data_IF_808777595911
#
_entry.id   IF_808777595911
#
_cell.length_a   1.000
_cell.length_b   1.000
_cell.length_c   1.000
_cell.angle_alpha   90.00
_cell.angle_beta   90.00
_cell.angle_gamma   90.00
#
_symmetry.space_group_name_H-M   'P 1'
#
loop_
_entity.id
_entity.type
_entity.pdbx_description
1 polymer ?
#
# COMPACT_ATOMS: atom_id res chain seq x y z
N UNK A 1 20.14 -27.84 8.26
CA UNK A 1 18.82 -27.98 8.47
C UNK A 1 17.84 -27.00 9.56
N UNK A 2 18.51 -27.04 10.80
CA UNK A 2 17.97 -26.75 12.07
C UNK A 2 18.13 -24.95 11.73
N UNK A 3 19.54 -24.42 10.99
CA UNK A 3 19.88 -23.20 10.91
C UNK A 3 19.39 -22.74 9.57
N UNK A 4 18.94 -22.85 9.00
CA UNK A 4 18.09 -22.46 7.79
C UNK A 4 16.90 -22.27 8.13
N UNK A 5 16.10 -23.33 8.94
CA UNK A 5 14.54 -23.17 9.32
C UNK A 5 14.93 -21.45 10.04
N UNK A 6 15.42 -21.61 11.07
CA UNK A 6 15.92 -20.35 11.86
C UNK A 6 16.11 -19.07 11.17
N UNK A 7 16.68 -18.96 9.93
CA UNK A 7 17.29 -18.08 8.88
C UNK A 7 15.97 -18.07 8.17
N UNK A 8 15.17 -18.80 7.56
CA UNK A 8 13.81 -18.13 7.48
C UNK A 8 12.70 -17.28 8.14
N UNK A 9 12.89 -18.26 9.44
CA UNK A 9 11.98 -17.36 10.30
C UNK A 9 12.39 -16.51 10.70
N UNK A 10 14.03 -15.93 10.66
CA UNK A 10 14.17 -14.81 10.72
C UNK A 10 14.03 -13.54 9.93
N UNK A 11 14.30 -13.92 8.68
CA UNK A 11 13.96 -13.22 7.30
C UNK A 11 12.62 -12.83 7.69
N UNK A 12 11.22 -13.47 8.22
CA UNK A 12 10.38 -13.46 8.30
C UNK A 12 9.76 -11.84 9.08
N UNK A 13 10.64 -11.34 10.11
CA UNK A 13 10.87 -10.38 11.24
C UNK A 13 11.51 -9.32 10.36
N UNK A 14 12.10 -9.37 9.41
CA UNK A 14 12.73 -8.03 8.91
C UNK A 14 11.84 -6.97 7.79
N UNK A 15 10.91 -7.09 7.81
CA UNK A 15 9.61 -6.57 7.76
C UNK A 15 9.12 -5.09 8.41
N UNK A 16 10.04 -4.31 8.50
CA UNK A 16 9.20 -3.08 9.64
C UNK A 16 9.10 -1.66 9.26
N UNK A 17 8.02 -1.06 9.66
CA UNK A 17 7.64 0.67 8.70
C UNK A 17 7.59 1.54 10.10
N UNK A 18 8.04 2.08 9.22
CA UNK A 18 7.99 3.81 9.70
C UNK A 18 6.35 4.62 10.00
N UNK A 19 6.10 5.73 10.57
CA UNK A 19 4.97 6.31 10.33
C UNK A 19 5.83 8.03 9.25
N UNK A 20 6.87 7.46 8.39
CA UNK A 20 7.40 8.42 7.93
C UNK A 20 7.41 7.81 6.62
N UNK A 21 6.38 8.36 6.03
CA UNK A 21 5.85 7.37 4.72
C UNK A 21 7.07 8.48 3.49
N UNK A 22 7.83 9.33 3.72
CA UNK A 22 8.92 9.98 3.19
C UNK A 22 10.15 8.66 2.66
N UNK A 23 10.19 8.20 3.68
CA UNK A 23 11.69 7.20 3.60
C UNK A 23 11.43 5.94 2.69
N UNK A 24 9.87 5.76 2.57
CA UNK A 24 9.70 4.60 1.16
C UNK A 24 9.73 5.20 0.06
N UNK A 25 9.59 6.93 0.02
CA UNK A 25 9.29 7.51 -1.46
C UNK A 25 10.60 9.05 -1.58
N UNK A 26 11.96 8.00 -1.61
CA UNK A 26 12.77 8.58 -2.11
C UNK A 26 12.66 9.89 -3.15
N UNK A 27 12.21 9.17 -4.12
CA UNK A 27 11.89 10.36 -5.47
C UNK A 27 11.20 11.40 -5.33
N UNK A 28 10.21 11.45 -4.35
CA UNK A 28 9.36 12.47 -4.43
C UNK A 28 10.02 13.04 -3.30
N UNK A 29 11.22 13.15 -2.63
CA UNK A 29 11.26 14.13 -1.51
C UNK A 29 12.50 15.31 -2.60
N UNK A 30 12.42 15.29 -3.74
CA UNK A 30 12.83 16.32 -4.16
C UNK A 30 11.69 17.71 -4.57
N UNK A 31 10.40 17.19 -4.67
CA UNK A 31 9.45 17.76 -5.15
C UNK A 31 7.93 17.46 -4.79
N UNK A 32 8.25 17.37 -3.53
CA UNK A 32 7.22 17.30 -2.20
C UNK A 32 6.34 18.37 -1.84
N UNK A 33 6.77 19.47 -2.46
CA UNK A 33 7.02 20.74 -2.03
C UNK A 33 5.52 21.17 -2.58
N UNK A 34 6.50 20.79 -4.18
CA UNK A 34 5.31 21.39 -5.69
C UNK A 34 3.91 20.16 -5.48
N UNK A 35 4.26 18.73 -4.83
CA UNK A 35 3.30 18.19 -5.47
C UNK A 35 2.05 18.02 -4.09
N UNK A 36 1.46 18.73 -4.82
CA UNK A 36 -0.23 18.65 -3.69
C UNK A 36 -1.17 17.87 -3.12
N UNK A 37 -0.36 16.78 -4.11
CA UNK A 37 -1.05 15.58 -3.64
C UNK A 37 -0.28 14.61 -2.89
N UNK A 38 0.33 14.72 -2.76
CA UNK A 38 1.38 14.03 -2.32
C UNK A 38 2.10 14.67 -1.12
N UNK A 39 2.39 16.08 -1.44
CA UNK A 39 2.24 17.03 0.47
C UNK A 39 1.90 16.85 1.82
N UNK A 40 0.32 15.91 2.17
CA UNK A 40 -0.14 15.26 3.41
C UNK A 40 0.48 13.77 3.68
N UNK A 41 1.58 13.57 2.66
CA UNK A 41 2.85 12.69 3.41
C UNK A 41 3.69 13.30 4.36
N UNK A 42 4.09 14.53 4.60
CA UNK A 42 4.37 15.10 5.61
C UNK A 42 4.21 15.43 6.98
N UNK A 43 2.65 15.67 6.94
CA UNK A 43 2.06 15.72 7.99
C UNK A 43 1.98 14.09 9.14
N UNK A 44 1.96 12.92 8.28
CA UNK A 44 1.92 11.86 9.56
C UNK A 44 2.94 11.32 10.69
N UNK A 45 3.66 12.06 10.56
CA UNK A 45 5.17 11.99 11.73
C UNK A 45 4.50 13.01 12.78
N UNK A 46 3.44 14.08 12.24
CA UNK A 46 3.08 14.55 13.51
C UNK A 46 2.83 13.50 14.59
N UNK A 47 1.89 12.29 13.90
CA UNK A 47 0.96 11.02 14.95
C UNK A 47 1.72 10.21 15.17
N UNK A 48 2.44 9.92 14.20
CA UNK A 48 3.07 8.77 13.99
C UNK A 48 4.42 8.70 13.92
N UNK A 49 5.00 7.94 15.31
CA UNK A 49 6.71 7.96 15.08
C UNK A 49 7.37 7.28 13.80
N UNK A 50 8.31 7.98 13.60
CA UNK A 50 9.27 7.15 12.86
C UNK A 50 9.81 6.13 13.34
N UNK A 51 9.47 5.52 14.75
CA UNK A 51 10.15 4.05 15.74
C UNK A 51 10.31 2.68 14.74
N UNK A 52 10.99 2.23 14.16
CA UNK A 52 10.65 1.21 13.71
C UNK A 52 10.41 -0.01 14.38
N UNK A 53 9.98 0.10 16.04
CA UNK A 53 9.28 -0.84 16.86
C UNK A 53 8.01 -0.69 17.16
N UNK A 54 7.28 0.42 16.39
CA UNK A 54 6.01 1.00 16.44
C UNK A 54 5.11 0.68 15.28
N UNK A 55 5.73 0.59 14.04
CA UNK A 55 4.87 -0.25 12.82
C UNK A 55 5.62 -0.82 11.94
N UNK A 56 5.21 -1.46 10.83
CA UNK A 56 6.03 -2.65 10.02
C UNK A 56 6.05 -2.22 8.40
N UNK A 57 7.39 -2.60 7.41
CA UNK A 57 7.93 -2.10 6.72
C UNK A 57 7.27 -1.44 4.86
N UNK A 58 8.21 -0.86 4.22
CA UNK A 58 7.77 0.13 3.11
C UNK A 58 7.28 -1.16 2.18
N UNK A 59 5.89 -1.52 2.11
CA UNK A 59 5.27 -1.97 0.59
C UNK A 59 5.78 -1.28 -0.47
N UNK A 60 5.11 -1.32 -1.58
CA UNK A 60 4.69 -0.41 -2.64
C UNK A 60 3.11 -0.01 -2.38
N UNK A 61 2.78 -1.13 -1.14
CA UNK A 61 1.28 -0.37 -1.04
C UNK A 61 1.15 -0.60 0.35
N UNK A 62 0.82 1.04 1.10
CA UNK A 62 0.41 0.89 2.38
C UNK A 62 -0.71 -0.02 3.21
N UNK A 63 -1.79 0.20 1.87
CA UNK A 63 -3.37 -0.87 2.39
C UNK A 63 -2.67 -2.76 2.27
N UNK A 64 -1.66 -3.29 1.70
CA UNK A 64 -1.54 -4.39 2.12
C UNK A 64 -0.97 -4.92 3.53
N UNK A 65 -1.12 -4.11 4.05
CA UNK A 65 -0.73 -3.83 5.38
C UNK A 65 -1.88 -3.11 6.45
N UNK A 66 -2.71 -2.56 6.09
CA UNK A 66 -3.59 -1.74 6.36
C UNK A 66 -4.98 -1.68 5.99
N UNK A 67 -5.71 -2.25 6.90
CA UNK A 67 -7.12 -2.25 5.36
C UNK A 67 -7.82 -1.36 5.84
N UNK A 68 -8.63 -0.19 5.15
CA UNK A 68 -9.36 0.99 5.85
C UNK A 68 -10.15 0.99 6.54
N UNK A 69 -10.56 -0.33 7.04
CA UNK A 69 -11.96 -0.64 8.15
C UNK A 69 -11.08 -0.52 9.43
N UNK A 70 -9.96 -0.87 9.82
CA UNK A 70 -8.87 -0.38 10.69
C UNK A 70 -8.33 0.99 10.92
N UNK A 71 -8.13 1.88 9.43
CA UNK A 71 -7.74 3.00 9.60
C UNK A 71 -8.97 3.68 10.34
N UNK A 72 -10.22 3.63 9.49
CA UNK A 72 -11.39 4.57 9.42
C UNK A 72 -11.97 4.10 11.00
N UNK A 73 -11.61 3.31 11.73
CA UNK A 73 -12.34 2.82 13.47
C UNK A 73 -11.25 3.54 14.44
N UNK A 74 -10.44 4.66 14.01
CA UNK A 74 -9.90 5.38 14.83
C UNK A 74 -10.41 6.57 15.15
N UNK A 75 -11.29 7.20 13.60
CA UNK A 75 -11.73 8.39 13.62
C UNK A 75 -11.25 9.89 14.21
N UNK A 76 -9.80 9.52 13.62
CA UNK A 76 -8.66 10.75 13.70
C UNK A 76 -9.29 11.51 11.89
N UNK A 77 -9.76 12.43 11.85
CA UNK A 77 -9.99 13.06 10.67
C UNK A 77 -8.83 13.33 9.58
N UNK A 78 -7.44 13.45 10.13
CA UNK A 78 -6.23 13.79 9.43
C UNK A 78 -6.34 12.32 8.64
N UNK A 79 -7.37 10.83 9.14
CA UNK A 79 -7.02 10.00 7.97
C UNK A 79 -7.51 10.07 6.87
N UNK A 80 -8.82 10.89 6.93
CA UNK A 80 -9.28 10.91 5.81
C UNK A 80 -8.30 11.45 3.96
N UNK A 81 -7.44 11.62 4.22
CA UNK A 81 -6.46 11.76 3.52
C UNK A 81 -6.34 10.46 2.70
N UNK A 82 -6.24 9.24 3.67
CA UNK A 82 -5.62 8.09 2.94
C UNK A 82 -6.96 7.36 2.12
N UNK A 83 -8.26 7.80 2.00
CA UNK A 83 -8.97 7.82 0.95
C UNK A 83 -8.45 7.68 -0.19
N UNK A 84 -8.02 8.80 -0.48
CA UNK A 84 -7.47 9.26 -2.19
C UNK A 84 -6.20 8.81 -2.64
N UNK A 85 -5.58 8.29 -1.64
CA UNK A 85 -3.93 7.45 -1.80
C UNK A 85 -4.22 6.03 -2.30
N UNK A 86 -5.38 5.78 -1.42
CA UNK A 86 -6.14 4.42 -1.69
C UNK A 86 -6.67 4.09 -3.28
N UNK A 87 -7.13 5.16 -3.68
CA UNK A 87 -8.39 5.21 -4.71
C UNK A 87 -7.17 4.97 -5.76
N UNK A 88 -6.18 5.89 -5.59
CA UNK A 88 -5.31 6.30 -6.52
C UNK A 88 -4.42 5.14 -6.98
N UNK A 89 -3.78 4.07 -5.55
CA UNK A 89 -2.77 3.41 -5.38
C UNK A 89 -3.07 1.50 -5.79
N UNK A 90 -4.37 1.68 -5.63
CA UNK A 90 -5.11 0.04 -5.00
C UNK A 90 -6.41 0.29 -6.55
N UNK A 91 -7.08 1.16 -6.15
CA UNK A 91 -8.28 1.59 -6.83
C UNK A 91 -8.17 1.32 -8.22
N UNK A 92 -7.45 2.04 -8.42
CA UNK A 92 -7.33 1.87 -9.97
C UNK A 92 -6.86 0.98 -11.14
N UNK A 93 -6.15 -0.07 -10.16
CA UNK A 93 -5.66 -1.76 -10.12
C UNK A 93 -7.32 -2.32 -10.17
N UNK A 94 -7.73 -2.46 -8.94
CA UNK A 94 -8.61 -3.12 -8.57
C UNK A 94 -10.22 -2.77 -9.70
N UNK A 95 -9.83 -2.03 -10.59
CA UNK A 95 -10.96 -1.21 -11.77
C UNK A 95 -10.41 -2.06 -12.94
N UNK A 96 -9.29 -2.40 -13.21
CA UNK A 96 -8.64 -2.76 -14.30
C UNK A 96 -8.92 -4.60 -14.41
N UNK A 97 -9.10 -5.45 -13.43
CA UNK A 97 -9.48 -6.92 -12.88
C UNK A 97 -10.82 -6.60 -12.54
N UNK A 98 -11.77 -5.35 -12.56
CA UNK A 98 -13.21 -5.73 -12.27
C UNK A 98 -13.81 -6.31 -13.46
N UNK A 99 -14.36 -7.17 -13.42
CA UNK A 99 -14.88 -7.90 -14.55
C UNK A 99 -16.15 -7.63 -14.59
N UNK A 100 -17.24 -7.05 -13.39
CA UNK A 100 -18.53 -6.22 -13.23
C UNK A 100 -18.81 -5.49 -14.42
N UNK A 101 -17.67 -4.37 -14.86
CA UNK A 101 -17.60 -3.80 -15.41
C UNK A 101 -17.74 -3.55 -16.97
N UNK A 102 -17.39 -4.88 -17.39
CA UNK A 102 -17.26 -5.54 -19.21
C UNK A 102 -18.25 -5.38 -20.21
N UNK A 103 -19.02 -3.64 -19.97
CA UNK A 103 -19.65 -3.04 -20.93
C UNK A 103 -19.40 -3.69 -22.35
N UNK A 104 -19.20 -4.36 -23.27
CA UNK A 104 -18.94 -4.97 -24.53
C UNK A 104 -17.36 -4.97 -24.81
N UNK A 105 -16.58 -5.36 -24.42
CA UNK A 105 -15.50 -6.24 -24.90
C UNK A 105 -16.20 -7.60 -25.27
N UNK A 106 -16.17 -7.66 -26.56
CA UNK A 106 -15.78 -9.31 -27.50
C UNK A 106 -15.60 -9.95 -26.11
N UNK A 107 -16.52 -11.07 -25.81
CA UNK A 107 -15.90 -11.88 -25.26
C UNK A 107 -14.44 -13.23 -25.59
N UNK A 108 -13.78 -12.70 -25.42
CA UNK A 108 -12.48 -13.42 -25.68
C UNK A 108 -12.36 -14.02 -24.83
N UNK A 109 -12.27 -15.51 -24.79
CA UNK A 109 -11.71 -16.60 -24.18
C UNK A 109 -11.17 -16.47 -23.15
N UNK A 110 -11.45 -16.33 -21.84
CA UNK A 110 -10.00 -15.95 -20.43
C UNK A 110 -9.07 -16.53 -20.93
N UNK A 111 -7.49 -16.15 -20.34
CA UNK A 111 -6.79 -17.18 -20.80
C UNK A 111 -6.21 -17.96 -19.90
N UNK A 112 -7.04 -17.91 -18.75
CA UNK A 112 -7.65 -19.52 -18.15
C UNK A 112 -7.61 -20.43 -19.08
N UNK A 113 -8.83 -20.10 -19.25
CA UNK A 113 -9.60 -21.34 -20.45
C UNK A 113 -8.94 -21.56 -21.44
N UNK A 114 -7.75 -20.37 -21.85
CA UNK A 114 -6.90 -21.32 -23.27
C UNK A 114 -5.94 -21.76 -22.85
N UNK A 115 -5.43 -21.78 -21.82
CA UNK A 115 -3.94 -22.43 -21.33
C UNK A 115 -4.91 -23.79 -20.86
N UNK A 116 -6.02 -24.13 -20.97
CA UNK A 116 -6.46 -25.22 -20.00
C UNK A 116 -7.08 -26.13 -21.46
N UNK A 117 -6.86 -25.55 -22.52
CA UNK A 117 -7.13 -27.10 -23.56
C UNK A 117 -5.85 -27.19 -23.97
#
# INVERSE_FOLDING_TARGET
>A
MKYLFALLLFSYTLLACTGDCMTCHPKLVPTIHEDARHKPMLTCINCHSADPNKMADCGADCFACHSMKKINSANVREHDVIQGCRDCHVGAIEKIFDTSNSLNQSKEESLKNFLLK
#
